data_IF_051932147512
#
_entry.id   IF_051932147512
#
_cell.length_a   1.000
_cell.length_b   1.000
_cell.length_c   1.000
_cell.angle_alpha   90.00
_cell.angle_beta   90.00
_cell.angle_gamma   90.00
#
_symmetry.space_group_name_H-M   'P 1'
#
loop_
_entity.id
_entity.type
_entity.pdbx_description
1 polymer ?
#
# COMPACT_ATOMS: atom_id res chain seq x y z
N UNK A 1 8.68 8.89 23.58
CA UNK A 1 8.39 10.41 23.01
C UNK A 1 7.56 9.98 22.29
N UNK A 2 5.95 10.78 22.23
CA UNK A 2 4.88 10.37 21.26
C UNK A 2 5.41 11.04 20.13
N UNK A 3 4.90 10.63 18.93
CA UNK A 3 5.16 11.12 17.44
C UNK A 3 3.74 11.40 17.10
N UNK A 4 3.80 12.47 15.92
CA UNK A 4 2.09 12.23 15.62
C UNK A 4 2.45 13.12 13.92
N UNK A 5 1.80 12.44 12.97
CA UNK A 5 1.34 13.22 11.26
C UNK A 5 0.83 14.48 11.40
N UNK A 6 1.48 14.91 10.65
CA UNK A 6 -0.10 16.03 10.16
C UNK A 6 -1.19 15.72 9.52
N UNK A 7 -0.88 14.34 9.29
CA UNK A 7 -2.14 13.70 8.59
C UNK A 7 -3.23 13.86 9.54
N UNK A 8 -4.71 14.24 8.92
CA UNK A 8 -5.76 15.00 9.44
C UNK A 8 -6.98 13.38 9.07
N UNK A 9 -6.38 11.87 8.27
CA UNK A 9 -7.23 11.19 8.02
C UNK A 9 -6.76 9.87 8.99
N UNK A 10 -7.81 9.03 8.43
CA UNK A 10 -7.04 7.55 9.62
C UNK A 10 -6.25 6.44 9.16
N UNK A 11 -5.21 6.41 9.87
CA UNK A 11 -4.08 5.40 9.65
C UNK A 11 -4.59 4.23 10.51
N UNK A 12 -4.71 2.51 9.59
CA UNK A 12 -5.71 1.38 10.07
C UNK A 12 -4.03 0.35 10.25
N UNK A 13 -3.10 0.64 9.53
CA UNK A 13 -2.52 -0.15 9.33
C UNK A 13 -0.78 0.02 9.21
N UNK A 14 0.11 -0.74 9.73
CA UNK A 14 1.57 -0.38 10.33
C UNK A 14 2.01 -1.42 9.83
N UNK A 15 3.77 -1.05 9.04
CA UNK A 15 4.70 -2.12 8.99
C UNK A 15 5.82 -2.18 8.87
N UNK A 16 7.06 -2.63 9.66
CA UNK A 16 8.35 -1.79 9.89
C UNK A 16 8.82 -2.77 9.31
N UNK A 17 10.19 -2.77 8.63
CA UNK A 17 11.65 -3.35 8.63
C UNK A 17 12.48 -3.46 9.73
N UNK A 18 12.63 -1.95 10.43
CA UNK A 18 13.54 -2.12 11.74
C UNK A 18 13.03 -0.51 12.11
N UNK A 19 13.66 -0.76 13.23
CA UNK A 19 12.80 0.73 14.36
C UNK A 19 13.33 1.99 13.60
N UNK A 20 13.75 2.43 12.30
CA UNK A 20 13.82 3.31 11.60
C UNK A 20 13.51 3.30 9.96
N UNK A 21 12.97 2.08 9.95
CA UNK A 21 12.01 2.21 8.32
C UNK A 21 10.81 1.61 9.14
N UNK A 22 9.28 2.53 9.04
CA UNK A 22 8.66 1.69 9.27
C UNK A 22 7.21 2.49 8.07
N UNK A 23 6.52 2.11 7.88
CA UNK A 23 5.50 2.68 6.72
C UNK A 23 4.00 2.65 7.66
N UNK A 24 3.42 3.41 7.94
CA UNK A 24 1.84 3.38 8.25
C UNK A 24 0.41 3.72 6.92
N UNK A 25 -0.44 3.20 6.83
CA UNK A 25 -1.26 3.20 5.45
C UNK A 25 -2.71 3.28 6.30
N UNK A 26 -3.13 4.04 5.45
CA UNK A 26 -4.68 4.39 6.16
C UNK A 26 -6.26 4.68 4.66
N UNK A 27 -6.74 5.40 5.47
CA UNK A 27 -7.76 6.02 4.44
C UNK A 27 -7.51 6.78 3.43
N UNK A 28 -8.33 7.31 2.07
CA UNK A 28 -7.96 7.57 0.85
C UNK A 28 -6.62 8.10 0.38
N UNK A 29 -6.17 6.35 0.66
CA UNK A 29 -4.40 6.15 0.13
C UNK A 29 -3.27 7.33 0.90
N UNK A 30 -3.41 7.00 1.88
CA UNK A 30 -2.60 8.18 2.80
C UNK A 30 -1.73 6.53 2.89
N UNK A 31 -0.09 7.45 2.78
CA UNK A 31 0.88 6.22 3.11
C UNK A 31 2.29 7.27 3.83
N UNK A 32 2.07 6.48 5.05
CA UNK A 32 3.47 7.80 5.75
C UNK A 32 4.59 6.90 5.56
N UNK A 33 5.83 7.41 5.82
CA UNK A 33 7.05 6.55 5.82
C UNK A 33 7.88 7.41 6.86
N UNK A 34 8.12 6.66 8.09
CA UNK A 34 9.48 7.16 9.12
C UNK A 34 10.86 6.45 8.93
N UNK A 35 11.46 7.58 8.22
CA UNK A 35 12.92 6.75 8.44
C UNK A 35 13.77 7.03 9.33
N UNK A 36 13.01 7.04 10.86
CA UNK A 36 14.08 6.79 11.91
C UNK A 36 14.58 8.85 12.45
N UNK A 37 13.69 9.50 11.55
CA UNK A 37 13.89 10.87 12.49
C UNK A 37 12.94 11.11 12.32
N UNK A 38 11.85 11.17 11.29
CA UNK A 38 10.41 11.90 10.69
C UNK A 38 9.78 10.96 9.90
N UNK A 39 8.40 11.00 10.35
CA UNK A 39 7.41 10.83 9.05
C UNK A 39 7.28 11.55 7.92
N UNK A 40 7.15 11.36 6.40
CA UNK A 40 6.39 11.97 5.43
C UNK A 40 5.91 11.43 4.88
N UNK A 41 5.17 12.27 4.11
CA UNK A 41 3.82 11.81 2.99
C UNK A 41 4.34 10.94 2.35
N UNK A 42 3.37 10.10 1.15
CA UNK A 42 4.38 9.73 0.40
C UNK A 42 2.83 9.31 -0.66
N UNK A 43 1.44 9.85 -0.18
CA UNK A 43 0.76 9.91 -1.04
C UNK A 43 0.35 10.19 -2.13
N UNK A 44 1.33 11.35 -2.54
CA UNK A 44 0.75 11.73 -3.67
C UNK A 44 1.84 10.60 -4.56
N UNK A 45 2.32 9.60 -4.37
CA UNK A 45 3.07 9.11 -5.21
C UNK A 45 2.08 7.88 -5.93
N UNK A 46 1.71 7.22 -4.09
CA UNK A 46 0.75 6.35 -4.41
C UNK A 46 -0.86 7.25 -5.80
N UNK A 47 -1.13 7.86 -5.59
CA UNK A 47 -2.20 8.64 -5.86
C UNK A 47 -1.63 8.83 -7.44
N UNK A 48 -0.57 8.92 -7.77
CA UNK A 48 -0.04 8.93 -9.02
C UNK A 48 -0.08 7.45 -9.90
N UNK A 49 0.04 6.61 -8.88
CA UNK A 49 0.57 5.38 -9.01
C UNK A 49 -1.08 4.68 -9.43
N UNK A 50 -1.79 4.98 -8.78
CA UNK A 50 -3.46 4.35 -9.10
C UNK A 50 -3.94 5.51 -10.46
N UNK A 51 -4.04 6.63 -10.31
CA UNK A 51 -4.16 7.20 -11.73
C UNK A 51 -3.69 6.79 -12.68
N UNK A 52 -2.15 6.34 -13.22
CA UNK A 52 -1.59 6.11 -14.39
C UNK A 52 -1.80 4.41 -14.72
N UNK A 53 -2.43 3.68 -13.54
CA UNK A 53 -3.10 2.28 -13.85
C UNK A 53 -4.75 2.29 -14.21
N UNK A 54 -5.52 3.06 -14.04
CA UNK A 54 -6.75 3.04 -13.85
C UNK A 54 -7.03 4.30 -15.28
N UNK A 55 -6.53 4.36 -15.57
CA UNK A 55 -6.02 5.70 -17.15
C UNK A 55 -7.08 6.90 -16.66
N UNK A 56 -7.29 7.40 -15.13
CA UNK A 56 -8.53 8.21 -14.90
C UNK A 56 -7.48 9.76 -14.57
N UNK A 57 -7.92 11.04 -15.45
CA UNK A 57 -7.77 11.94 -15.62
C UNK A 57 -7.63 12.94 -14.00
N UNK A 58 -8.68 12.97 -13.45
CA UNK A 58 -8.95 13.61 -11.98
C UNK A 58 -8.80 12.17 -10.79
N UNK A 59 -8.13 13.19 -9.78
CA UNK A 59 -7.84 12.00 -8.94
C UNK A 59 -9.98 11.91 -8.28
N UNK A 60 -10.48 12.72 -8.41
CA UNK A 60 -11.80 13.09 -8.05
C UNK A 60 -13.09 12.22 -8.14
N UNK A 61 -12.64 11.39 -9.19
CA UNK A 61 -13.35 10.35 -9.53
C UNK A 61 -13.57 8.82 -8.71
N UNK A 62 -12.40 8.70 -8.19
CA UNK A 62 -11.98 7.80 -7.34
C UNK A 62 -12.00 7.75 -5.63
N UNK A 63 -12.72 9.23 -5.36
CA UNK A 63 -12.50 9.74 -4.15
C UNK A 63 -13.26 8.64 -3.02
N UNK A 64 -14.28 7.85 -3.53
CA UNK A 64 -14.67 6.62 -1.93
C UNK A 64 -14.07 5.56 -1.39
N UNK A 65 -12.96 4.79 -2.32
CA UNK A 65 -12.90 3.88 -1.77
C UNK A 65 -11.06 3.75 -1.97
N UNK A 66 -10.63 4.16 -1.99
CA UNK A 66 -9.11 3.79 -1.63
C UNK A 66 -8.52 3.54 -0.32
N UNK A 67 -8.92 2.62 0.35
CA UNK A 67 -8.25 2.03 1.64
C UNK A 67 -7.72 1.45 1.27
N UNK A 68 -6.34 2.05 2.27
CA UNK A 68 -5.37 0.31 1.80
C UNK A 68 -5.32 0.04 3.04
N UNK A 69 -5.80 -1.76 2.60
CA UNK A 69 -6.28 -2.88 3.64
C UNK A 69 -5.37 -3.19 4.32
N UNK A 70 -3.80 -3.60 3.77
CA UNK A 70 -2.67 -3.66 4.40
C UNK A 70 -1.24 -3.54 4.11
N UNK A 71 -0.41 -2.79 4.76
CA UNK A 71 0.96 -2.59 4.38
C UNK A 71 1.73 -3.88 4.85
N UNK A 72 2.87 -4.14 3.97
CA UNK A 72 3.83 -5.68 4.05
C UNK A 72 4.85 -5.30 3.72
N UNK A 73 6.29 -5.35 3.62
CA UNK A 73 7.39 -5.56 3.26
C UNK A 73 8.24 -6.38 3.15
N UNK A 74 9.27 -6.92 2.37
CA UNK A 74 10.44 -7.60 2.91
C UNK A 74 11.48 -6.60 3.01
N UNK A 75 12.11 -5.51 2.57
CA UNK A 75 13.04 -4.82 2.73
C UNK A 75 11.90 -2.98 2.72
N UNK A 76 12.91 -1.88 2.97
CA UNK A 76 12.60 -0.59 2.37
C UNK A 76 12.27 -0.06 0.97
N UNK A 77 12.98 -1.03 0.08
CA UNK A 77 12.69 -0.77 -1.21
C UNK A 77 11.82 -1.93 -1.84
N UNK A 78 11.30 -2.81 -0.77
CA UNK A 78 10.07 -3.75 -1.03
C UNK A 78 9.13 -3.83 -0.43
N UNK A 79 8.25 -2.94 -0.76
CA UNK A 79 6.77 -2.19 -0.25
C UNK A 79 5.59 -3.40 -0.64
N UNK A 80 4.41 -3.51 -0.47
CA UNK A 80 3.47 -3.89 -1.10
C UNK A 80 2.28 -3.60 -0.13
N UNK A 81 1.12 -2.44 -0.20
CA UNK A 81 0.10 -2.28 0.19
C UNK A 81 -1.27 -3.11 -0.76
N UNK A 82 -2.46 -3.02 -0.01
CA UNK A 82 -3.41 -3.89 -1.13
C UNK A 82 -4.47 -2.59 -0.79
N UNK A 83 -5.45 -2.11 -2.00
CA UNK A 83 -6.30 -1.58 -1.63
C UNK A 83 -7.59 -1.89 -2.14
N UNK A 84 -8.76 -1.47 -2.01
CA UNK A 84 -9.84 -1.58 -1.97
C UNK A 84 -10.32 -1.46 -3.61
N UNK A 85 -9.40 -1.56 -4.35
CA UNK A 85 -10.08 -1.63 -6.18
C UNK A 85 -9.36 -2.74 -6.62
N UNK A 86 -9.53 -4.15 -5.94
CA UNK A 86 -8.15 -5.02 -6.52
C UNK A 86 -7.31 -5.19 -7.25
N UNK A 87 -6.62 -3.88 -6.46
CA UNK A 87 -5.61 -4.10 -6.81
C UNK A 87 -4.57 -4.12 -5.43
N UNK A 88 -3.14 -4.48 -6.07
CA UNK A 88 -1.86 -4.43 -4.91
C UNK A 88 -0.80 -3.07 -5.67
N UNK A 89 -0.44 -2.27 -4.61
CA UNK A 89 0.07 -1.29 -4.77
C UNK A 89 1.78 -1.96 -4.44
N UNK A 90 3.05 -1.86 -5.40
CA UNK A 90 4.42 -2.38 -4.70
C UNK A 90 4.88 -0.70 -5.19
N UNK A 91 5.83 -0.71 -4.24
CA UNK A 91 6.92 0.24 -3.51
C UNK A 91 8.25 -0.56 -4.19
N UNK A 92 8.82 0.18 -5.07
CA UNK A 92 10.45 -0.45 -5.53
C UNK A 92 11.39 0.13 -5.24
N UNK A 93 11.26 0.89 -4.03
CA UNK A 93 12.20 1.89 -3.23
C UNK A 93 12.41 3.35 -4.08
N UNK A 94 12.01 3.36 -5.29
CA UNK A 94 12.04 5.17 -5.63
C UNK A 94 9.98 5.03 -5.79
N UNK A 95 9.71 4.40 -6.52
CA UNK A 95 8.13 4.24 -6.71
C UNK A 95 7.48 3.58 -6.57
N UNK A 96 5.92 3.85 -5.92
CA UNK A 96 4.47 3.24 -6.47
C UNK A 96 4.54 2.69 -7.62
N UNK A 97 3.91 1.74 -7.87
CA UNK A 97 3.09 0.83 -9.15
C UNK A 97 1.68 0.04 -8.73
N UNK A 98 1.14 -0.40 -9.61
CA UNK A 98 0.31 -1.10 -9.21
C UNK A 98 0.68 -2.27 -9.70
N UNK A 99 0.03 -3.48 -9.24
CA UNK A 99 0.03 -5.23 -9.29
C UNK A 99 -1.50 -5.23 -10.08
N UNK A 100 -2.24 -5.54 -11.04
CA UNK A 100 -2.75 -6.26 -11.52
C UNK A 100 -3.36 -7.87 -10.82
N UNK A 101 -3.87 -7.66 -10.09
CA UNK A 101 -4.09 -9.56 -9.80
C UNK A 101 -5.18 -10.03 -10.56
N UNK A 102 -5.72 -9.65 -11.30
CA UNK A 102 -6.87 -10.51 -12.24
C UNK A 102 -7.78 -11.07 -11.86
N UNK A 103 -8.40 -10.24 -10.52
CA UNK A 103 -9.92 -10.02 -9.90
C UNK A 103 -10.14 -9.26 -10.12
N UNK A 104 -11.97 -9.14 -9.77
CA UNK A 104 -12.64 -8.07 -9.44
C UNK A 104 -13.07 -7.75 -7.81
N UNK A 105 -12.36 -8.34 -7.31
CA UNK A 105 -12.35 -8.79 -5.60
C UNK A 105 -11.32 -8.16 -4.39
N UNK A 106 -11.82 -7.35 -3.28
CA UNK A 106 -11.07 -6.71 -2.87
C UNK A 106 -9.92 -6.98 -2.42
N UNK A 107 -8.78 -6.87 -2.16
CA UNK A 107 -7.51 -7.47 -1.56
C UNK A 107 -7.56 -6.69 -0.17
N UNK A 108 -7.60 -6.95 1.14
CA UNK A 108 -7.65 -6.72 2.37
C UNK A 108 -6.63 -7.34 3.12
N UNK A 109 -5.75 -8.20 3.12
CA UNK A 109 -4.30 -8.62 3.76
C UNK A 109 -3.45 -9.15 2.77
N UNK A 110 -2.25 -8.59 3.36
CA UNK A 110 -1.27 -9.23 2.86
C UNK A 110 0.13 -9.89 3.40
N UNK A 111 0.55 -10.66 3.17
CA UNK A 111 2.12 -11.12 3.55
C UNK A 111 3.29 -11.48 2.70
N UNK A 112 4.03 -12.06 3.49
CA UNK A 112 5.03 -12.34 2.61
C UNK A 112 6.38 -13.23 3.46
N UNK A 113 6.96 -14.41 2.73
CA UNK A 113 7.78 -14.93 3.68
C UNK A 113 9.31 -14.40 3.03
N UNK A 114 8.72 -13.88 1.20
CA UNK A 114 9.91 -13.33 1.21
C UNK A 114 9.28 -11.75 0.21
N UNK A 115 10.53 -11.44 -0.95
CA UNK A 115 10.02 -10.42 -1.78
C UNK A 115 9.65 -11.12 -3.48
N UNK A 116 9.58 -12.02 -3.25
CA UNK A 116 8.82 -13.43 -4.15
C UNK A 116 7.94 -14.63 -3.98
N UNK A 117 7.75 -14.53 -2.71
CA UNK A 117 7.13 -15.52 -2.53
C UNK A 117 5.92 -14.51 -1.15
N UNK A 118 4.55 -14.16 -1.86
CA UNK A 118 3.64 -13.32 -1.41
C UNK A 118 2.27 -13.99 -1.18
N UNK A 119 1.49 -13.47 -0.41
CA UNK A 119 0.14 -14.02 -0.14
C UNK A 119 -0.66 -12.48 -0.37
N UNK A 120 -1.88 -13.06 -0.55
CA UNK A 120 -2.80 -12.08 -0.38
C UNK A 120 -3.92 -12.56 -0.36
N UNK A 121 -5.12 -12.16 0.37
CA UNK A 121 -6.37 -12.58 0.80
C UNK A 121 -7.07 -11.37 0.88
N UNK A 122 -8.47 -11.83 0.51
CA UNK A 122 -9.43 -10.63 0.70
C UNK A 122 -11.19 -11.38 0.62
N UNK A 123 -12.14 -10.40 -0.22
CA UNK A 123 -13.61 -10.65 0.16
C UNK A 123 -13.84 -12.23 -0.88
N UNK A 124 -14.91 -12.87 -0.50
CA UNK A 124 -15.29 -14.08 -1.42
C UNK A 124 -14.56 -15.07 -1.19
N UNK A 125 -13.70 -14.94 0.24
CA UNK A 125 -12.56 -15.94 0.23
C UNK A 125 -11.23 -16.66 -0.76
N UNK A 126 -11.40 -14.76 -1.59
CA UNK A 126 -10.37 -14.93 -2.42
C UNK A 126 -8.62 -14.92 -1.73
N UNK A 127 -7.78 -16.22 -2.49
CA UNK A 127 -6.30 -15.83 -1.98
C UNK A 127 -5.82 -16.02 -3.01
N UNK A 128 -4.71 -14.92 -3.18
CA UNK A 128 -4.06 -15.06 -4.00
C UNK A 128 -2.58 -15.02 -3.44
N UNK A 129 -1.73 -16.06 -4.48
CA UNK A 129 -0.29 -16.36 -4.49
C UNK A 129 0.41 -15.67 -5.21
N UNK A 130 1.07 -14.81 -5.37
CA UNK A 130 2.06 -14.16 -5.86
C UNK A 130 3.20 -14.47 -6.16
N UNK A 131 3.84 -15.00 -7.09
CA UNK A 131 5.05 -15.39 -6.66
C UNK A 131 6.04 -14.32 -8.48
N UNK A 132 7.50 -13.64 -7.95
CA UNK A 132 8.22 -13.05 -8.81
C UNK A 132 8.91 -13.97 -9.35
N UNK A 133 9.49 -14.28 -10.77
CA UNK A 133 10.40 -14.82 -11.37
C UNK A 133 11.79 -13.95 -10.94
#
# INVERSE_FOLDING_TARGET
MNETTDVIEFLFCIWGSSSTDVFAAGFQGEMMHYDGKKWSSMASDVNNALRDSLGVSHIMDIWGQQCIGDVWGSSSSNIFATTVQDLILYYNGEKWSTINTGTEKEIMRIWGSSAYDIFAVGEDGIILHLEAN
#
